data_IF_019809144934
#
_entry.id   IF_019809144934
#
_cell.length_a   1.000
_cell.length_b   1.000
_cell.length_c   1.000
_cell.angle_alpha   90.00
_cell.angle_beta   90.00
_cell.angle_gamma   90.00
#
_symmetry.space_group_name_H-M   'P 1'
#
loop_
_entity.id
_entity.type
_entity.pdbx_description
1 polymer ?
#
# COMPACT_ATOMS: atom_id res chain seq x y z
N UNK A 1 7.38 4.36 -5.74
CA UNK A 1 8.18 5.10 -5.02
C UNK A 1 8.86 4.50 -3.92
N UNK A 2 9.24 4.41 -2.75
CA UNK A 2 9.85 3.66 -1.74
C UNK A 2 9.88 2.85 -1.30
N UNK A 3 8.09 2.32 -1.37
CA UNK A 3 7.29 1.07 -1.11
C UNK A 3 8.19 -0.28 -2.03
N UNK A 4 8.08 -0.01 -3.65
CA UNK A 4 8.33 -0.33 -4.56
C UNK A 4 10.21 -0.71 -4.38
N UNK A 5 10.82 0.19 -4.45
CA UNK A 5 12.29 -0.13 -4.41
C UNK A 5 12.17 -1.26 -3.00
N UNK A 6 11.91 -0.87 -1.73
CA UNK A 6 11.97 -1.65 -0.41
C UNK A 6 11.42 -3.31 -0.63
N UNK A 7 10.08 -3.35 -1.75
CA UNK A 7 9.78 -4.39 -2.32
C UNK A 7 11.15 -5.05 -2.85
N UNK A 8 11.57 -4.32 -3.99
CA UNK A 8 12.74 -5.28 -4.73
C UNK A 8 13.72 -6.09 -4.15
N UNK A 9 13.96 -4.80 -3.12
CA UNK A 9 15.32 -5.32 -2.51
C UNK A 9 14.76 -6.40 -1.32
N UNK A 10 13.76 -6.57 -0.88
CA UNK A 10 12.89 -8.05 -0.25
C UNK A 10 13.18 -8.93 -1.05
N UNK A 11 12.87 -8.86 -2.39
CA UNK A 11 12.57 -9.60 -3.46
C UNK A 11 14.20 -10.75 -3.88
N UNK A 12 15.44 -9.35 -3.80
CA UNK A 12 16.78 -10.09 -3.96
C UNK A 12 17.49 -10.45 -2.85
N UNK A 13 16.59 -10.54 -1.58
CA UNK A 13 16.99 -10.81 -0.36
C UNK A 13 16.56 -12.24 -0.07
N UNK A 14 15.53 -12.68 -0.41
CA UNK A 14 14.40 -13.85 -0.08
C UNK A 14 14.43 -14.57 -1.00
N UNK A 15 15.02 -14.84 -2.45
CA UNK A 15 15.22 -14.99 -3.53
C UNK A 15 16.83 -15.22 -4.09
N UNK A 16 17.67 -15.98 -3.42
CA UNK A 16 18.92 -15.57 -4.63
C UNK A 16 19.32 -16.06 -5.55
N UNK A 17 17.84 -16.77 -6.06
CA UNK A 17 17.99 -17.06 -7.81
C UNK A 17 17.96 -15.95 -8.31
N UNK A 18 17.34 -15.03 -8.14
CA UNK A 18 17.00 -13.91 -8.91
C UNK A 18 18.91 -13.07 -9.24
N UNK A 19 19.65 -13.57 -8.52
CA UNK A 19 21.42 -13.57 -8.60
C UNK A 19 21.26 -11.35 -7.93
N UNK A 20 22.42 -11.64 -7.20
CA UNK A 20 23.00 -10.27 -6.98
C UNK A 20 22.96 -8.73 -8.00
N UNK A 21 22.17 -7.69 -7.28
CA UNK A 21 22.04 -6.65 -8.23
C UNK A 21 20.58 -6.61 -8.86
N UNK A 22 19.69 -7.65 -8.52
CA UNK A 22 18.46 -8.10 -9.03
C UNK A 22 17.65 -6.42 -8.71
N UNK A 23 17.41 -5.79 -8.04
CA UNK A 23 17.24 -4.82 -7.62
C UNK A 23 17.61 -3.65 -8.38
N UNK A 24 18.48 -3.25 -8.63
CA UNK A 24 19.35 -2.53 -9.55
C UNK A 24 19.06 -2.83 -11.23
N UNK A 25 19.32 -3.88 -11.75
CA UNK A 25 19.01 -4.53 -12.87
C UNK A 25 17.20 -3.84 -13.43
N UNK A 26 16.44 -3.95 -12.11
CA UNK A 26 14.86 -3.68 -12.41
C UNK A 26 14.84 -2.09 -12.02
N UNK A 27 15.47 -1.78 -11.60
CA UNK A 27 15.68 0.07 -11.83
C UNK A 27 15.73 0.40 -13.00
N UNK A 28 16.75 -0.59 -13.34
CA UNK A 28 17.43 0.35 -15.07
C UNK A 28 16.92 0.17 -16.05
N UNK A 29 15.48 -0.65 -16.10
CA UNK A 29 14.76 -1.05 -16.64
C UNK A 29 13.68 0.12 -16.36
N UNK A 30 13.95 1.04 -15.27
CA UNK A 30 12.50 1.96 -15.20
C UNK A 30 12.21 2.81 -16.35
N UNK A 31 11.24 3.00 -17.04
CA UNK A 31 11.02 3.58 -18.20
C UNK A 31 10.66 4.98 -17.95
N UNK A 32 9.71 5.20 -16.92
CA UNK A 32 9.09 6.45 -16.09
C UNK A 32 8.57 5.98 -14.49
N UNK A 33 8.83 7.20 -14.20
CA UNK A 33 8.78 7.48 -12.15
C UNK A 33 7.35 8.28 -12.47
N UNK A 34 6.09 7.89 -11.87
CA UNK A 34 4.68 8.70 -11.80
C UNK A 34 4.56 9.18 -10.67
N UNK A 35 3.83 10.50 -10.73
CA UNK A 35 3.75 11.31 -9.29
C UNK A 35 2.71 10.51 -8.67
N UNK A 36 2.09 9.93 -8.93
CA UNK A 36 0.81 8.76 -8.31
C UNK A 36 0.24 7.56 -8.90
N UNK A 37 0.39 6.48 -8.00
CA UNK A 37 0.15 4.81 -8.84
C UNK A 37 -1.03 4.88 -10.08
N UNK A 38 -1.88 5.95 -9.78
CA UNK A 38 -2.79 6.40 -11.17
C UNK A 38 -2.00 6.20 -12.25
N UNK A 39 -0.92 6.79 -12.32
CA UNK A 39 -0.22 7.05 -13.34
C UNK A 39 0.46 6.16 -14.03
N UNK A 40 1.01 5.18 -13.28
CA UNK A 40 1.37 4.20 -13.41
C UNK A 40 0.63 3.45 -14.12
N UNK A 41 -0.38 2.63 -12.97
CA UNK A 41 -1.73 1.72 -13.46
C UNK A 41 -2.44 2.02 -15.16
N UNK A 42 -2.68 3.44 -15.25
CA UNK A 42 -3.21 4.15 -17.01
C UNK A 42 -1.49 3.39 -17.92
N UNK A 43 -0.43 3.61 -17.77
CA UNK A 43 0.61 3.25 -18.43
C UNK A 43 0.73 2.10 -18.42
N UNK A 44 0.27 1.09 -17.76
CA UNK A 44 -0.10 -0.47 -18.10
C UNK A 44 -1.19 -0.56 -18.96
N UNK A 45 -2.17 0.19 -18.89
CA UNK A 45 -3.49 -0.18 -19.04
C UNK A 45 -3.51 0.52 -20.68
N UNK A 46 -2.67 1.27 -20.65
CA UNK A 46 -2.77 1.52 -22.19
C UNK A 46 -1.56 0.77 -23.18
N UNK A 47 -1.02 0.01 -22.65
CA UNK A 47 0.41 -0.46 -23.30
C UNK A 47 1.49 0.26 -23.50
N UNK A 48 1.70 1.31 -22.55
CA UNK A 48 3.13 1.86 -23.02
C UNK A 48 4.27 1.64 -22.41
N UNK A 49 4.13 1.07 -21.26
CA UNK A 49 4.78 -0.10 -20.62
C UNK A 49 4.35 -1.46 -20.16
N UNK A 50 5.39 -2.35 -20.18
CA UNK A 50 4.83 -3.60 -19.97
C UNK A 50 4.49 -4.19 -18.72
N UNK A 51 4.80 -3.82 -17.80
CA UNK A 51 4.85 -3.62 -16.21
C UNK A 51 4.18 -2.35 -15.04
N UNK A 52 4.20 -2.33 -14.08
CA UNK A 52 4.09 -1.60 -13.25
C UNK A 52 4.07 -1.76 -11.68
N UNK A 53 4.31 -1.24 -10.71
CA UNK A 53 4.29 -1.42 -9.18
C UNK A 53 3.11 -0.42 -8.76
N UNK A 54 1.80 -1.10 -8.13
CA UNK A 54 0.88 -0.15 -7.46
C UNK A 54 0.21 -0.81 -6.31
N UNK A 55 -0.61 0.04 -5.47
CA UNK A 55 -1.17 -0.67 -4.60
C UNK A 55 -2.66 -1.79 -5.21
N UNK A 56 -2.47 -3.03 -4.56
CA UNK A 56 -3.51 -4.17 -4.71
C UNK A 56 -5.04 -3.14 -4.73
N UNK A 57 -5.41 -2.20 -3.98
CA UNK A 57 -6.58 -1.24 -4.13
C UNK A 57 -6.76 -0.46 -5.30
N UNK A 58 -5.91 -0.17 -6.13
CA UNK A 58 -5.82 0.39 -7.22
C UNK A 58 -6.18 -0.21 -8.48
N UNK A 59 -5.58 -1.69 -8.27
CA UNK A 59 -5.51 -2.77 -9.50
C UNK A 59 -7.11 -4.01 -9.65
N UNK A 60 -7.99 -3.36 -7.89
CA UNK A 60 -8.83 -3.75 -7.66
C UNK A 60 -9.93 -2.91 -8.57
N UNK A 61 -9.83 -1.90 -9.19
CA UNK A 61 -10.73 -1.39 -9.45
C UNK A 61 -11.59 -1.62 -11.09
N UNK A 62 -12.75 -1.30 -11.45
CA UNK A 62 -13.25 -2.16 -12.68
C UNK A 62 -12.52 -1.61 -13.82
N UNK A 63 -12.12 0.05 -13.58
CA UNK A 63 -11.39 0.17 -14.71
C UNK A 63 -9.64 -0.82 -15.43
N UNK A 64 -9.12 -1.33 -13.93
CA UNK A 64 -7.95 -1.99 -14.12
C UNK A 64 -8.39 -3.28 -14.44
N UNK A 65 -9.46 -4.59 -13.80
CA UNK A 65 -9.78 -5.62 -14.16
C UNK A 65 -9.81 -5.88 -15.47
N UNK A 66 -10.06 -5.11 -16.31
CA UNK A 66 -10.81 -5.54 -17.97
C UNK A 66 -9.32 -5.05 -18.42
N UNK A 67 -8.09 -4.49 -18.13
CA UNK A 67 -7.02 -3.96 -18.93
C UNK A 67 -5.51 -4.28 -18.18
N UNK A 68 -5.44 -5.00 -17.69
CA UNK A 68 -4.44 -5.64 -16.26
C UNK A 68 -4.32 -6.73 -16.08
N UNK A 69 -3.25 -7.46 -15.91
CA UNK A 69 -3.20 -8.42 -15.00
C UNK A 69 -2.39 -8.47 -13.78
N UNK A 70 -2.90 -8.58 -12.82
CA UNK A 70 -2.41 -8.85 -11.67
C UNK A 70 -1.51 -9.48 -10.98
N UNK A 71 -0.39 -9.59 -10.55
CA UNK A 71 0.88 -10.56 -10.60
C UNK A 71 0.74 -10.00 -8.53
N UNK A 72 0.45 -11.77 -7.93
CA UNK A 72 0.73 -11.30 -6.90
C UNK A 72 2.37 -11.31 -6.35
N UNK A 73 2.29 -10.25 -4.99
CA UNK A 73 3.89 -10.46 -4.92
C UNK A 73 4.10 -10.87 -3.60
N UNK A 74 4.51 -12.06 -3.13
CA UNK A 74 5.34 -13.04 -2.00
C UNK A 74 5.00 -12.20 -1.13
N UNK A 75 3.64 -13.24 0.09
CA UNK A 75 3.64 -12.39 1.85
C UNK A 75 4.92 -11.30 2.14
N UNK A 76 6.12 -12.54 2.32
CA UNK A 76 7.35 -12.07 2.92
C UNK A 76 8.02 -11.06 2.19
N UNK A 77 7.97 -10.73 0.55
CA UNK A 77 8.64 -9.62 0.32
C UNK A 77 8.09 -8.31 0.34
N UNK A 78 6.51 -8.56 0.33
CA UNK A 78 5.32 -7.45 0.53
C UNK A 78 5.67 -6.16 1.33
N UNK A 79 5.27 -5.22 0.85
CA UNK A 79 5.16 -3.98 2.07
C UNK A 79 3.69 -3.84 2.21
N UNK A 80 3.04 -3.79 3.35
CA UNK A 80 1.64 -3.29 3.57
C UNK A 80 2.12 -1.47 3.76
N UNK A 81 1.28 -0.76 2.99
CA UNK A 81 1.29 0.57 3.38
C UNK A 81 0.03 1.17 4.48
N UNK A 82 0.84 1.84 5.54
CA UNK A 82 0.10 2.51 6.06
C UNK A 82 -0.72 3.64 6.25
N UNK A 83 -1.92 3.67 6.02
CA UNK A 83 -2.63 5.01 6.14
C UNK A 83 -3.47 5.37 7.51
N UNK A 84 -2.27 6.32 8.21
CA UNK A 84 -2.68 6.92 9.17
C UNK A 84 -4.12 7.94 9.64
N UNK A 85 -4.92 8.11 10.31
CA UNK A 85 -5.96 9.21 10.39
C UNK A 85 -5.48 9.58 11.89
N UNK A 86 -5.43 10.88 12.02
CA UNK A 86 -5.37 11.49 13.28
C UNK A 86 -6.62 13.18 13.27
N UNK A 87 -7.01 13.03 14.49
CA UNK A 87 -7.84 14.93 14.49
C UNK A 87 -6.93 15.67 14.83
N UNK A 88 -7.11 16.59 14.03
CA UNK A 88 -6.43 17.57 14.00
C UNK A 88 -6.57 19.16 15.18
N UNK A 89 -5.50 19.35 16.02
CA UNK A 89 -5.15 20.19 17.26
C UNK A 89 -6.57 21.28 16.82
N UNK A 90 -6.87 22.28 15.97
CA UNK A 90 -7.76 22.99 15.40
C UNK A 90 -8.55 22.50 14.92
N UNK A 91 -9.13 21.57 14.95
CA UNK A 91 -10.32 21.03 14.39
C UNK A 91 -11.68 21.94 14.52
N UNK A 92 -12.60 22.15 13.61
CA UNK A 92 -13.55 22.61 13.80
C UNK A 92 -14.79 22.37 15.11
N UNK A 93 -14.76 21.00 14.31
CA UNK A 93 -15.28 20.04 15.62
C UNK A 93 -14.71 18.33 16.02
N UNK A 94 -13.38 18.92 17.06
CA UNK A 94 -13.37 17.32 17.52
C UNK A 94 -13.96 16.61 17.56
N UNK A 95 -15.09 16.66 18.90
CA UNK A 95 -15.68 15.37 18.90
C UNK A 95 -16.07 14.85 17.76
N UNK A 96 -17.10 15.19 16.49
CA UNK A 96 -16.93 14.84 15.48
C UNK A 96 -16.57 13.62 14.99
N UNK A 97 -14.76 14.44 14.43
CA UNK A 97 -13.63 14.36 14.06
C UNK A 97 -13.40 12.95 14.74
N UNK A 98 -13.16 13.10 16.30
CA UNK A 98 -13.01 11.56 17.05
C UNK A 98 -13.76 10.53 16.87
N UNK A 99 -15.45 10.71 16.73
CA UNK A 99 -16.57 10.19 16.40
C UNK A 99 -16.36 9.48 15.15
N UNK A 100 -15.59 10.29 13.63
CA UNK A 100 -15.35 9.41 12.56
C UNK A 100 -14.28 8.81 12.84
N UNK A 101 -13.03 9.09 13.40
CA UNK A 101 -11.98 7.83 13.36
C UNK A 101 -12.13 7.00 14.23
N UNK A 102 -12.87 6.76 15.42
CA UNK A 102 -13.47 5.73 15.97
C UNK A 102 -14.22 4.58 15.10
N UNK A 103 -15.47 5.32 14.21
CA UNK A 103 -16.36 4.64 13.14
C UNK A 103 -15.14 3.85 12.06
N UNK A 104 -14.24 4.61 11.69
CA UNK A 104 -13.12 3.99 10.66
C UNK A 104 -12.87 2.66 11.05
N UNK A 105 -12.67 2.52 12.76
CA UNK A 105 -11.64 1.57 12.89
C UNK A 105 -13.06 0.06 13.81
N UNK A 106 -14.19 0.98 13.49
CA UNK A 106 -15.67 0.19 13.81
C UNK A 106 -15.66 -1.35 12.67
N UNK A 107 -16.43 -2.24 13.27
CA UNK A 107 -17.34 -3.25 12.05
C UNK A 107 -17.42 -3.17 10.45
N UNK A 108 -18.08 -1.86 10.95
CA UNK A 108 -19.02 -1.85 9.69
C UNK A 108 -18.09 -1.13 8.63
N UNK A 109 -16.97 -0.46 9.18
CA UNK A 109 -16.44 0.90 8.13
C UNK A 109 -15.17 -0.43 7.60
N UNK A 110 -14.91 -0.94 8.84
CA UNK A 110 -13.89 -1.87 8.23
C UNK A 110 -14.21 -2.98 7.17
N UNK A 111 -15.35 -3.35 7.37
CA UNK A 111 -16.24 -4.30 6.45
C UNK A 111 -16.16 -3.83 5.01
N UNK A 112 -16.44 -2.84 5.01
CA UNK A 112 -16.42 -1.62 3.39
C UNK A 112 -14.91 -1.75 3.12
N UNK A 113 -13.98 -1.33 3.94
CA UNK A 113 -12.72 -0.71 3.38
C UNK A 113 -11.80 -2.36 3.02
N UNK A 114 -12.68 -3.35 3.64
CA UNK A 114 -12.02 -4.75 3.53
C UNK A 114 -12.25 -5.06 1.89
N UNK A 115 -13.96 -4.83 1.46
CA UNK A 115 -13.98 -4.97 -0.31
C UNK A 115 -13.81 -4.05 -1.01
N UNK A 116 -12.83 -3.11 -0.85
CA UNK A 116 -12.29 -2.06 -1.49
C UNK A 116 -10.60 -2.51 -1.07
N UNK A 117 -10.08 -3.69 -0.89
CA UNK A 117 -8.99 -4.51 -0.89
C UNK A 117 -7.75 -4.03 0.49
N UNK A 118 -8.39 -3.40 1.09
CA UNK A 118 -7.76 -2.54 2.43
C UNK A 118 -7.62 -3.76 3.33
N UNK A 119 -6.49 -3.79 4.01
CA UNK A 119 -6.52 -4.84 5.36
C UNK A 119 -6.62 -4.42 6.73
N UNK A 120 -7.27 -4.76 7.70
CA UNK A 120 -7.57 -4.08 8.66
C UNK A 120 -6.28 -3.95 9.64
N UNK A 121 -6.24 -2.62 10.66
CA UNK A 121 -4.84 -2.12 11.08
C UNK A 121 -4.87 -3.39 11.88
N UNK A 122 -3.40 -3.79 12.15
CA UNK A 122 -2.47 -4.81 13.27
C UNK A 122 -3.20 -4.38 14.43
N UNK A 123 -3.70 -4.54 15.34
CA UNK A 123 -3.89 -3.95 16.65
C UNK A 123 -2.84 -3.78 17.60
N UNK A 124 -3.18 -2.32 17.58
CA UNK A 124 -1.75 -2.19 18.57
C UNK A 124 -2.02 -2.07 19.77
N UNK A 125 -1.08 -3.05 19.96
CA UNK A 125 -0.86 -3.23 21.12
C UNK A 125 -0.61 -1.89 22.39
N UNK A 126 -1.28 -1.31 22.91
CA UNK A 126 -1.45 -0.48 23.82
C UNK A 126 0.00 -0.38 24.85
N UNK A 127 1.28 0.63 24.33
CA UNK A 127 2.08 0.00 25.23
C UNK A 127 1.67 0.37 26.68
N UNK A 128 1.25 -0.68 27.41
CA UNK A 128 1.33 -1.15 28.89
C UNK A 128 2.20 -0.16 29.69
N UNK A 129 0.81 0.76 29.89
CA UNK A 129 2.05 2.08 30.71
C UNK A 129 2.37 1.64 31.75
N UNK A 130 3.33 1.13 32.47
CA UNK A 130 4.52 1.16 33.55
C UNK A 130 4.68 2.58 34.15
N UNK A 131 3.70 3.37 34.63
CA UNK A 131 4.16 4.64 35.44
C UNK A 131 3.69 4.17 36.97
N UNK A 132 4.71 3.74 37.37
CA UNK A 132 5.22 3.36 39.05
C UNK A 132 6.42 4.14 39.21
N UNK A 133 5.81 5.40 39.62
CA UNK A 133 6.74 6.36 40.66
C UNK A 133 7.27 7.48 39.95
#
# INVERSE_FOLDING_TARGET
GRYALTLLRNLETQYPALGPGYASRVMDNVVTLEPNVRGVLQKVALGEVDAGIVYRTDAATEYAAEKVQVVSIPQGSNIAAEYPIAVLRDAANPGLAKEFARFLLGERAQAILKSYGFKRPAQIQSPSGSNQR
#
